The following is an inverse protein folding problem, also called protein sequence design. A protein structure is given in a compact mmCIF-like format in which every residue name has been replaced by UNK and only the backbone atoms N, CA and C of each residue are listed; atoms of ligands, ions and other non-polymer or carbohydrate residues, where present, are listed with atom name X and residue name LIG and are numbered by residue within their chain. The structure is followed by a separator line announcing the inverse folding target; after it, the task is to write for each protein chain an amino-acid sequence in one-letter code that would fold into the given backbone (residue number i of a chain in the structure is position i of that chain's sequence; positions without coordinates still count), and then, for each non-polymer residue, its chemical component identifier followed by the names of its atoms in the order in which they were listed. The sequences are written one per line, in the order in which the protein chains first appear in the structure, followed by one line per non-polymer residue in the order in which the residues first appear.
data_IF_096178371996
#
_entry.id   IF_096178371996
#
_cell.length_a   1.000
_cell.length_b   1.000
_cell.length_c   1.000
_cell.angle_alpha   90.00
_cell.angle_beta   90.00
_cell.angle_gamma   90.00
#
_symmetry.space_group_name_H-M   'P 1'
#
loop_
_entity.id
_entity.type
_entity.pdbx_description
1 polymer ?
#
# COMPACT_ATOMS: atom_id res chain seq x y z
N UNK A 1 -31.33 21.22 35.72
CA UNK A 1 -31.01 21.59 34.32
C UNK A 1 -29.29 20.96 34.72
N UNK A 2 -29.19 19.83 34.69
CA UNK A 2 -28.00 19.88 35.30
C UNK A 2 -26.31 19.62 33.98
N UNK A 3 -25.38 20.07 33.65
CA UNK A 3 -24.22 19.74 33.57
C UNK A 3 -23.26 20.98 33.59
N UNK A 4 -23.11 21.20 34.78
CA UNK A 4 -21.67 21.84 34.99
C UNK A 4 -20.53 20.38 35.34
N UNK A 5 -19.91 19.81 34.48
CA UNK A 5 -18.93 18.80 35.02
C UNK A 5 -17.50 19.34 34.29
N UNK A 6 -16.96 19.92 34.95
CA UNK A 6 -15.55 19.64 36.05
C UNK A 6 -14.77 19.36 34.66
N UNK A 7 -13.75 19.94 33.95
CA UNK A 7 -12.48 20.39 33.10
C UNK A 7 -11.50 20.16 34.17
N UNK A 8 -11.62 19.15 34.68
CA UNK A 8 -10.02 19.44 35.83
C UNK A 8 -8.29 19.83 35.36
N UNK A 9 -7.89 20.79 35.55
CA UNK A 9 -6.48 21.40 34.62
C UNK A 9 -5.91 20.53 34.88
N UNK A 10 -5.58 18.81 35.94
CA UNK A 10 -4.67 17.79 35.61
C UNK A 10 -4.23 16.90 35.06
N UNK A 11 -5.59 16.61 33.56
CA UNK A 11 -5.26 15.99 32.43
C UNK A 11 -4.39 16.92 31.74
N UNK A 12 -4.78 18.25 31.30
CA UNK A 12 -3.71 18.99 30.00
C UNK A 12 -2.34 18.85 31.01
N UNK A 13 -1.89 18.59 32.01
CA UNK A 13 -0.51 18.76 32.59
C UNK A 13 0.00 17.30 31.74
N UNK A 14 -1.07 16.04 31.71
CA UNK A 14 -0.11 14.78 31.70
C UNK A 14 -0.35 14.75 29.87
N UNK A 15 -1.01 15.97 29.06
CA UNK A 15 -1.03 15.96 27.69
C UNK A 15 0.28 16.30 27.49
N UNK A 16 0.69 17.05 27.76
CA UNK A 16 1.92 18.44 27.30
C UNK A 16 3.38 17.12 28.03
N UNK A 17 3.16 16.19 28.73
CA UNK A 17 4.45 15.60 28.98
C UNK A 17 4.07 14.61 28.12
N UNK A 18 3.58 14.06 27.25
CA UNK A 18 3.57 12.86 26.11
C UNK A 18 4.44 13.86 24.81
N UNK A 19 4.04 14.79 24.70
CA UNK A 19 4.53 15.57 23.76
C UNK A 19 5.98 16.09 23.95
N UNK A 20 6.42 15.97 25.40
CA UNK A 20 8.28 16.20 25.16
C UNK A 20 8.75 14.64 25.17
N UNK A 21 8.31 13.80 25.74
CA UNK A 21 9.00 12.27 25.25
C UNK A 21 8.92 11.75 23.82
N UNK A 22 8.01 12.22 22.75
CA UNK A 22 8.09 11.75 21.63
C UNK A 22 9.66 12.90 20.70
N UNK A 23 10.16 13.82 21.38
CA UNK A 23 11.43 14.11 20.72
C UNK A 23 12.77 13.59 20.69
N UNK A 24 12.82 12.98 21.81
CA UNK A 24 13.81 11.88 22.32
C UNK A 24 14.36 11.15 20.96
N UNK A 25 15.09 11.49 20.18
CA UNK A 25 16.08 10.63 19.12
C UNK A 25 16.65 9.97 19.59
N UNK A 26 16.94 8.95 20.97
CA UNK A 26 17.76 8.09 21.35
C UNK A 26 17.71 6.68 20.70
N UNK A 27 17.75 6.94 19.61
CA UNK A 27 18.59 5.61 18.94
C UNK A 27 19.28 6.12 17.82
N UNK A 28 20.22 6.40 18.06
CA UNK A 28 21.08 6.89 16.93
C UNK A 28 21.94 6.18 17.50
N UNK A 29 23.07 5.01 16.99
CA UNK A 29 23.81 4.15 17.35
C UNK A 29 23.88 2.86 17.69
N UNK A 30 23.76 1.96 17.02
CA UNK A 30 24.82 1.10 17.83
C UNK A 30 23.66 -0.77 16.66
N UNK A 31 23.71 -1.27 15.47
CA UNK A 31 23.60 -2.48 15.54
C UNK A 31 23.82 -2.40 13.84
N UNK A 32 25.31 -3.02 13.78
CA UNK A 32 25.92 -3.51 12.63
C UNK A 32 25.14 -5.05 12.33
N UNK A 33 23.73 -5.07 11.64
CA UNK A 33 23.20 -6.48 11.28
C UNK A 33 23.89 -6.43 9.75
N UNK A 34 24.55 -7.92 9.52
CA UNK A 34 25.10 -8.47 8.06
C UNK A 34 23.46 -7.96 7.37
N UNK A 35 23.68 -7.08 6.22
CA UNK A 35 22.84 -7.19 4.90
C UNK A 35 23.23 -8.26 3.93
N UNK A 36 22.93 -9.26 3.75
CA UNK A 36 22.51 -10.44 3.48
C UNK A 36 22.66 -9.91 1.97
N UNK A 37 23.53 -10.21 1.09
CA UNK A 37 24.36 -9.73 -0.27
C UNK A 37 23.04 -10.09 -1.15
N UNK A 38 22.28 -9.53 -1.97
CA UNK A 38 21.53 -10.24 -3.10
C UNK A 38 22.25 -10.19 -4.23
N UNK A 39 22.53 -11.09 -5.14
CA UNK A 39 23.38 -11.11 -6.12
C UNK A 39 22.50 -10.92 -7.08
N UNK A 40 22.78 -9.91 -7.76
CA UNK A 40 22.59 -10.20 -9.22
C UNK A 40 23.49 -10.24 -10.09
N UNK A 41 23.80 -10.87 -10.37
CA UNK A 41 25.06 -11.35 -12.00
C UNK A 41 24.36 -10.52 -12.93
N UNK A 42 24.99 -9.25 -13.34
CA UNK A 42 25.24 -8.78 -14.80
C UNK A 42 25.99 -9.83 -15.61
N UNK A 43 25.80 -10.27 -16.56
CA UNK A 43 26.57 -11.41 -17.44
C UNK A 43 28.04 -9.99 -17.54
N UNK A 44 28.80 -10.57 -18.12
CA UNK A 44 30.27 -10.02 -18.74
C UNK A 44 29.97 -9.64 -20.22
N UNK A 45 30.58 -8.69 -20.50
CA UNK A 45 31.05 -8.43 -22.30
C UNK A 45 32.42 -7.85 -21.43
N UNK A 46 33.13 -8.16 -21.24
CA UNK A 46 34.76 -7.98 -21.63
C UNK A 46 35.24 -8.08 -23.40
N UNK A 47 35.34 -7.02 -23.41
CA UNK A 47 36.65 -7.10 -24.48
C UNK A 47 37.35 -5.70 -24.61
N UNK A 48 38.60 -5.84 -24.19
CA UNK A 48 39.88 -5.36 -24.18
C UNK A 48 40.43 -5.05 -25.74
N UNK A 49 40.80 -4.22 -26.33
CA UNK A 49 41.85 -4.30 -26.69
C UNK A 49 42.46 -2.55 -26.69
N UNK A 50 43.68 -2.52 -26.50
CA UNK A 50 44.43 -1.41 -26.98
C UNK A 50 44.22 -0.18 -27.89
N UNK A 51 44.66 1.16 -28.04
CA UNK A 51 45.16 1.64 -28.97
C UNK A 51 46.54 2.11 -28.78
N UNK A 52 48.07 1.87 -29.09
CA UNK A 52 48.91 2.69 -28.76
C UNK A 52 48.70 3.71 -30.09
N UNK A 53 49.25 5.03 -29.69
CA UNK A 53 49.77 5.52 -30.57
C UNK A 53 50.39 6.29 -29.72
N UNK A 54 51.35 6.65 -30.65
CA UNK A 54 52.74 6.87 -29.88
C UNK A 54 52.47 8.84 -29.88
N UNK A 55 53.02 9.40 -29.01
CA UNK A 55 53.90 10.68 -28.91
C UNK A 55 54.65 11.22 -28.16
N UNK A 56 55.83 11.64 -28.26
CA UNK A 56 57.26 11.51 -27.42
C UNK A 56 57.23 13.27 -27.22
N UNK A 57 57.39 13.42 -25.54
CA UNK A 57 58.20 13.91 -24.64
C UNK A 57 57.66 14.21 -23.18
N UNK A 58 58.75 14.52 -22.88
CA UNK A 58 58.46 15.20 -21.58
C UNK A 58 58.18 14.50 -20.05
N UNK A 59 59.71 14.10 -19.32
CA UNK A 59 59.67 13.62 -18.09
C UNK A 59 59.01 14.30 -16.91
N UNK A 60 57.50 14.45 -16.31
CA UNK A 60 57.70 14.51 -15.12
C UNK A 60 56.91 13.04 -14.33
N UNK A 61 57.36 12.37 -13.48
CA UNK A 61 56.92 11.87 -12.30
C UNK A 61 55.85 12.60 -11.48
N UNK A 62 54.20 12.79 -11.61
CA UNK A 62 53.88 13.38 -10.45
C UNK A 62 52.99 12.40 -9.62
N UNK A 63 53.18 12.14 -8.75
CA UNK A 63 52.96 11.22 -7.78
C UNK A 63 51.07 10.96 -7.90
N UNK A 64 50.08 10.23 -8.40
CA UNK A 64 49.00 10.16 -8.10
C UNK A 64 48.61 10.14 -6.79
N UNK A 65 47.92 10.92 -6.36
CA UNK A 65 47.14 11.17 -4.90
C UNK A 65 46.03 10.10 -4.92
N UNK A 66 45.97 9.13 -4.26
CA UNK A 66 45.18 8.28 -3.71
C UNK A 66 43.45 8.73 -4.02
N UNK A 67 42.68 7.52 -4.86
CA UNK A 67 41.27 7.80 -4.30
C UNK A 67 40.37 8.68 -4.27
N UNK A 68 40.14 9.04 -5.35
CA UNK A 68 38.20 10.22 -5.14
C UNK A 68 37.51 8.84 -5.58
N UNK A 69 36.76 8.39 -4.20
CA UNK A 69 35.59 7.57 -4.64
C UNK A 69 34.80 8.95 -5.00
N UNK A 70 34.34 9.12 -5.71
CA UNK A 70 32.61 10.09 -5.98
C UNK A 70 31.97 9.05 -5.76
N UNK A 71 31.46 9.07 -4.29
CA UNK A 71 30.52 8.64 -3.75
C UNK A 71 29.38 9.80 -4.44
N UNK A 72 28.57 9.30 -5.69
CA UNK A 72 27.51 10.25 -5.87
C UNK A 72 26.76 9.38 -5.44
N UNK A 73 26.47 10.36 -3.92
CA UNK A 73 25.07 9.98 -3.22
C UNK A 73 24.42 11.29 -3.86
N UNK A 74 23.42 10.80 -4.61
CA UNK A 74 22.21 10.67 -5.13
C UNK A 74 21.13 11.41 -4.20
N UNK A 75 21.41 12.59 -3.44
CA UNK A 75 20.56 12.99 -2.47
C UNK A 75 19.89 13.61 -3.52
N UNK A 76 18.52 12.85 -3.87
CA UNK A 76 18.14 13.12 -4.24
C UNK A 76 16.62 14.08 -3.27
N UNK A 77 17.28 15.73 -3.43
CA UNK A 77 16.77 16.99 -2.95
C UNK A 77 15.60 16.78 -3.49
N UNK A 78 14.41 16.44 -2.66
CA UNK A 78 13.04 16.39 -2.84
C UNK A 78 12.62 17.94 -3.08
N UNK A 79 12.71 18.61 -3.70
CA UNK A 79 11.96 19.68 -4.82
C UNK A 79 10.48 19.87 -4.71
N UNK A 80 9.62 20.58 -4.46
CA UNK A 80 8.79 20.77 -4.95
C UNK A 80 7.75 20.11 -3.50
N UNK A 81 6.37 21.15 -3.73
CA UNK A 81 5.37 20.82 -2.55
C UNK A 81 4.24 20.05 -4.01
N UNK A 82 4.99 18.34 -4.69
CA UNK A 82 4.52 18.23 -5.13
C UNK A 82 4.06 16.76 -4.94
N UNK A 83 3.13 16.06 -4.71
CA UNK A 83 2.67 14.56 -3.36
C UNK A 83 4.13 13.98 -3.83
N UNK A 84 4.44 13.15 -2.70
CA UNK A 84 5.43 12.27 -2.80
C UNK A 84 5.02 10.83 -3.69
N UNK A 85 4.84 10.68 -5.03
CA UNK A 85 4.26 9.61 -5.53
C UNK A 85 4.44 8.69 -5.37
N UNK A 86 6.41 8.42 -4.83
CA UNK A 86 7.04 7.20 -4.26
C UNK A 86 5.98 6.46 -3.26
N UNK A 87 5.29 7.48 -2.76
CA UNK A 87 4.96 7.05 -0.63
C UNK A 87 3.52 6.33 -1.54
N UNK A 88 2.64 6.90 -2.23
CA UNK A 88 1.36 6.49 -2.84
C UNK A 88 2.11 5.07 -3.40
N UNK A 89 2.58 5.16 -4.47
CA UNK A 89 2.81 3.70 -4.97
C UNK A 89 3.25 2.94 -4.64
N UNK A 90 3.97 2.69 -3.09
CA UNK A 90 4.13 1.90 -1.67
C UNK A 90 3.19 1.61 -1.27
N UNK A 91 1.74 2.46 -1.14
CA UNK A 91 1.17 2.41 -0.50
C UNK A 91 -0.24 0.88 -1.14
N UNK A 92 -0.09 1.77 -2.69
CA UNK A 92 -0.44 0.81 -3.60
C UNK A 92 -0.36 -0.69 -3.66
N UNK A 93 1.19 -1.31 -3.44
CA UNK A 93 1.31 -2.51 -3.34
C UNK A 93 1.48 -2.97 -2.08
N UNK A 94 1.46 -2.28 -1.08
CA UNK A 94 0.73 -2.82 0.49
C UNK A 94 -0.16 -3.50 0.00
N UNK A 95 -1.09 -2.42 -0.45
CA UNK A 95 -2.62 -2.66 -0.17
C UNK A 95 -2.66 -4.39 -1.28
N UNK A 96 -2.25 -4.09 -2.77
CA UNK A 96 -2.40 -5.33 -3.47
C UNK A 96 -1.72 -6.52 -2.82
N UNK A 97 -0.75 -6.55 -2.21
CA UNK A 97 -0.07 -7.32 -1.73
C UNK A 97 -0.81 -8.33 0.00
N UNK A 98 -1.58 -7.41 0.00
CA UNK A 98 -2.33 -7.64 1.52
C UNK A 98 -3.64 -8.77 1.32
N UNK A 99 -4.30 -8.31 -0.56
CA UNK A 99 -5.57 -8.67 -0.69
C UNK A 99 -5.22 -10.28 -1.07
N UNK A 100 -4.20 -11.05 -1.33
CA UNK A 100 -3.90 -12.17 -1.54
C UNK A 100 -4.42 -13.07 0.08
N UNK A 101 -3.89 -12.17 0.81
CA UNK A 101 -3.50 -13.31 2.02
C UNK A 101 -4.97 -12.95 2.92
N UNK A 102 -5.48 -11.69 3.19
CA UNK A 102 -6.94 -11.26 3.96
C UNK A 102 -7.97 -12.14 3.17
N UNK A 103 -7.85 -12.30 1.95
CA UNK A 103 -9.11 -12.89 1.33
C UNK A 103 -9.52 -14.78 1.61
N UNK A 104 -8.31 -15.35 1.68
CA UNK A 104 -8.91 -16.41 2.38
C UNK A 104 -8.52 -16.71 3.63
N UNK A 105 -8.19 -16.16 4.50
CA UNK A 105 -8.03 -15.55 6.03
C UNK A 105 -9.64 -15.25 6.42
N UNK A 106 -10.44 -14.46 5.76
CA UNK A 106 -11.82 -14.11 5.37
C UNK A 106 -12.84 -15.24 5.53
N UNK A 107 -12.32 -15.67 4.83
CA UNK A 107 -13.57 -16.70 4.25
C UNK A 107 -13.47 -18.22 5.35
N UNK A 108 -11.98 -18.42 5.61
CA UNK A 108 -11.95 -19.48 6.35
C UNK A 108 -12.87 -18.86 8.32
N UNK A 109 -12.39 -17.85 8.54
CA UNK A 109 -12.26 -17.63 9.81
C UNK A 109 -13.74 -16.56 10.26
N UNK A 110 -14.08 -16.25 9.06
CA UNK A 110 -15.89 -15.82 9.35
C UNK A 110 -15.91 -14.72 9.95
N UNK A 111 -15.14 -14.04 10.63
CA UNK A 111 -14.88 -13.12 11.82
C UNK A 111 -15.49 -11.62 11.24
N UNK A 112 -16.13 -11.18 12.04
CA UNK A 112 -16.59 -9.46 11.99
C UNK A 112 -15.07 -8.25 11.52
N UNK A 113 -14.27 -8.46 11.89
CA UNK A 113 -13.14 -8.05 12.14
C UNK A 113 -12.65 -8.75 11.06
N UNK A 114 -11.94 -10.13 10.53
CA UNK A 114 -11.48 -10.19 9.36
C UNK A 114 -12.54 -9.40 7.97
N UNK A 115 -13.32 -9.32 8.22
CA UNK A 115 -14.70 -8.93 7.59
C UNK A 115 -14.79 -7.30 6.98
N UNK A 116 -14.44 -6.70 8.16
CA UNK A 116 -13.76 -5.15 8.11
C UNK A 116 -12.67 -4.69 7.41
N UNK A 117 -12.05 -5.81 7.92
CA UNK A 117 -10.76 -5.36 7.14
C UNK A 117 -10.23 -5.65 5.65
N UNK A 118 -11.08 -6.94 5.41
CA UNK A 118 -10.84 -7.09 3.84
C UNK A 118 -11.77 -6.21 3.07
N UNK A 119 -12.84 -6.16 3.84
CA UNK A 119 -13.90 -4.91 2.76
C UNK A 119 -13.22 -3.37 2.93
N UNK A 120 -12.77 -2.83 4.08
CA UNK A 120 -11.34 -2.16 3.59
C UNK A 120 -10.59 -1.95 2.57
N UNK A 121 -9.84 -2.86 3.20
CA UNK A 121 -8.68 -3.35 1.74
C UNK A 121 -9.16 -3.04 0.62
N UNK A 122 -10.48 -3.95 -0.02
CA UNK A 122 -10.36 -4.08 -1.15
C UNK A 122 -11.24 -2.57 -1.80
N UNK A 123 -11.80 -1.52 -0.97
CA UNK A 123 -12.48 -0.97 -1.12
C UNK A 123 -11.14 0.59 -1.71
N UNK A 124 -9.79 0.55 -1.22
CA UNK A 124 -8.92 1.16 -1.11
C UNK A 124 -8.30 0.66 -2.33
N UNK A 125 -7.98 -0.52 -2.57
CA UNK A 125 -7.45 -1.09 -3.57
C UNK A 125 -8.00 -0.72 -5.14
N UNK A 126 -9.58 -1.11 -5.12
CA UNK A 126 -10.40 -0.89 -5.95
C UNK A 126 -10.46 1.11 -6.44
N UNK A 127 -10.60 2.02 -5.35
CA UNK A 127 -10.33 2.94 -5.68
C UNK A 127 -8.80 3.77 -6.01
N UNK A 128 -7.80 3.52 -5.75
CA UNK A 128 -6.76 3.80 -6.38
C UNK A 128 -6.50 3.05 -7.76
N UNK A 129 -6.95 1.89 -7.79
CA UNK A 129 -7.41 1.16 -9.54
C UNK A 129 -7.56 1.67 -10.49
N UNK A 130 -8.98 2.17 -9.96
CA UNK A 130 -9.81 3.09 -11.07
C UNK A 130 -9.52 4.29 -11.18
N UNK A 131 -8.75 4.87 -10.15
CA UNK A 131 -8.13 6.34 -10.11
C UNK A 131 -7.18 6.57 -11.62
N UNK A 132 -6.48 5.34 -11.44
CA UNK A 132 -5.50 4.79 -12.55
C UNK A 132 -5.98 4.79 -13.81
N UNK A 133 -6.88 4.32 -13.56
CA UNK A 133 -7.62 3.21 -15.38
C UNK A 133 -8.16 4.91 -16.05
N UNK A 134 -9.24 5.38 -14.83
CA UNK A 134 -9.85 6.93 -15.21
C UNK A 134 -9.04 8.07 -15.55
N UNK A 135 -7.80 8.05 -14.90
CA UNK A 135 -6.64 9.13 -15.57
C UNK A 135 -5.32 8.51 -16.71
N UNK A 136 -5.63 7.46 -17.25
CA UNK A 136 -5.25 6.93 -18.75
C UNK A 136 -6.52 6.92 -19.67
N UNK A 137 -7.56 6.57 -19.26
CA UNK A 137 -8.21 6.46 -20.33
C UNK A 137 -9.25 8.06 -20.67
N UNK A 138 -9.17 8.48 -19.26
CA UNK A 138 -10.21 9.98 -19.52
C UNK A 138 -9.64 10.78 -20.04
N UNK A 139 -9.02 10.92 -20.70
CA UNK A 139 -7.96 12.07 -21.14
C UNK A 139 -8.78 13.44 -21.81
N UNK A 140 -8.47 14.67 -21.81
CA UNK A 140 -9.34 15.44 -22.25
C UNK A 140 -9.56 16.05 -23.06
N UNK A 141 -8.41 15.68 -24.31
CA UNK A 141 -8.34 15.78 -25.40
C UNK A 141 -9.25 15.29 -27.07
N UNK A 142 -9.91 13.83 -25.46
CA UNK A 142 -10.36 12.86 -26.49
C UNK A 142 -12.42 12.91 -26.34
N UNK A 143 -12.60 13.02 -24.31
CA UNK A 143 -13.81 13.34 -23.82
C UNK A 143 -14.35 14.26 -23.46
N UNK A 144 -13.13 15.66 -23.96
CA UNK A 144 -13.26 17.17 -23.31
C UNK A 144 -13.40 17.28 -22.07
N UNK A 145 -12.91 18.34 -21.57
CA UNK A 145 -12.62 18.74 -20.27
C UNK A 145 -13.80 18.34 -18.58
N UNK A 146 -14.73 17.85 -19.10
CA UNK A 146 -15.82 18.26 -18.26
C UNK A 146 -15.65 16.85 -17.92
N UNK A 147 -15.62 15.58 -18.93
CA UNK A 147 -15.83 14.16 -18.56
C UNK A 147 -14.87 13.71 -17.26
N UNK A 148 -13.61 14.07 -17.06
CA UNK A 148 -12.80 13.75 -15.99
C UNK A 148 -13.25 14.01 -14.75
N UNK A 149 -13.38 15.14 -14.66
CA UNK A 149 -13.59 15.74 -13.21
C UNK A 149 -15.04 14.78 -12.59
N UNK A 150 -15.90 14.72 -13.99
CA UNK A 150 -17.30 13.66 -12.87
C UNK A 150 -16.87 12.48 -12.54
N UNK A 151 -15.94 11.77 -13.43
CA UNK A 151 -15.62 10.19 -13.33
C UNK A 151 -14.59 10.36 -12.21
N UNK A 152 -13.75 10.95 -11.66
CA UNK A 152 -12.96 11.44 -10.24
C UNK A 152 -14.14 11.59 -9.17
N UNK A 153 -15.71 12.34 -9.62
CA UNK A 153 -16.33 12.80 -8.29
C UNK A 153 -16.98 11.52 -8.45
N UNK A 154 -17.70 10.95 -8.91
CA UNK A 154 -18.24 9.66 -9.36
C UNK A 154 -16.96 8.67 -8.83
N UNK A 155 -16.27 8.66 -8.92
CA UNK A 155 -15.02 7.34 -7.97
C UNK A 155 -15.38 7.77 -6.74
N UNK A 156 -15.11 8.71 -6.57
CA UNK A 156 -15.08 8.97 -4.76
C UNK A 156 -16.73 8.69 -3.98
N UNK A 157 -17.67 8.79 -4.95
CA UNK A 157 -19.42 8.52 -4.67
C UNK A 157 -19.11 6.96 -4.56
N UNK A 158 -18.61 6.48 -5.63
CA UNK A 158 -19.15 4.91 -5.78
C UNK A 158 -17.99 4.38 -4.65
N UNK A 159 -16.58 4.76 -4.30
CA UNK A 159 -16.16 4.44 -3.19
C UNK A 159 -16.60 4.67 -1.42
N UNK A 160 -17.38 5.41 -1.58
CA UNK A 160 -18.28 5.36 -0.34
C UNK A 160 -19.25 4.78 -0.13
N UNK A 161 -19.93 4.72 -1.03
CA UNK A 161 -21.41 3.80 -1.07
C UNK A 161 -20.82 2.48 -1.30
N UNK A 162 -19.89 2.03 -1.68
CA UNK A 162 -19.66 0.65 -1.45
C UNK A 162 -19.38 0.26 -0.18
N UNK A 163 -18.33 1.42 0.19
CA UNK A 163 -17.52 1.00 1.78
C UNK A 163 -18.60 1.03 2.83
N UNK A 164 -19.61 2.21 2.67
CA UNK A 164 -21.03 1.98 3.66
C UNK A 164 -21.94 0.61 3.50
N UNK A 165 -22.07 0.38 1.80
CA UNK A 165 -23.03 -0.78 2.26
C UNK A 165 -22.06 -2.33 2.58
N UNK A 166 -21.09 -2.39 2.53
CA UNK A 166 -19.74 -3.45 3.23
C UNK A 166 -20.39 -3.01 4.49
N UNK A 167 -19.69 -1.85 5.23
CA UNK A 167 -20.10 -2.00 6.70
C UNK A 167 -21.75 -2.22 6.94
N UNK A 168 -22.61 -1.83 6.42
CA UNK A 168 -23.69 -2.19 6.75
C UNK A 168 -24.30 -3.33 6.84
N UNK A 169 -23.84 -4.31 5.88
CA UNK A 169 -23.90 -5.92 5.50
C UNK A 169 -22.86 -6.37 6.87
N UNK A 170 -22.03 -5.77 7.41
CA UNK A 170 -21.45 -6.54 8.33
C UNK A 170 -21.75 -5.93 9.68
N UNK A 171 -22.26 -5.11 9.72
CA UNK A 171 -23.33 -4.37 11.20
C UNK A 171 -24.69 -4.99 11.55
N UNK A 172 -25.52 -5.13 10.43
CA UNK A 172 -26.96 -5.20 9.99
C UNK A 172 -26.62 -6.86 9.54
N UNK A 173 -26.34 -7.21 9.29
CA UNK A 173 -26.67 -8.95 8.09
C UNK A 173 -25.44 -9.60 8.41
N UNK A 174 -25.24 -10.75 7.87
CA UNK A 174 -24.44 -12.13 7.82
C UNK A 174 -22.91 -11.37 7.72
N UNK A 175 -22.54 -10.64 7.40
CA UNK A 175 -21.31 -10.13 7.22
C UNK A 175 -20.84 -10.89 5.87
N UNK A 176 -19.32 -10.55 5.04
CA UNK A 176 -19.00 -10.59 3.80
C UNK A 176 -18.71 -11.52 3.50
N UNK A 177 -17.79 -12.46 4.27
CA UNK A 177 -17.23 -13.70 4.00
C UNK A 177 -18.95 -14.84 3.72
N UNK A 178 -19.85 -14.53 4.70
CA UNK A 178 -20.70 -15.70 4.70
C UNK A 178 -21.72 -15.34 3.20
N UNK A 179 -22.13 -13.79 3.49
CA UNK A 179 -22.73 -13.92 2.07
C UNK A 179 -22.39 -14.27 0.59
N UNK A 180 -21.14 -14.55 0.61
CA UNK A 180 -20.32 -15.26 -0.53
C UNK A 180 -20.46 -16.31 -0.54
N UNK A 181 -20.44 -17.03 0.55
CA UNK A 181 -20.57 -18.80 0.65
C UNK A 181 -21.87 -18.92 0.56
N UNK A 182 -22.80 -18.40 1.06
CA UNK A 182 -23.84 -18.49 0.82
C UNK A 182 -24.95 -18.30 -0.76
N UNK A 183 -24.22 -17.05 -1.23
CA UNK A 183 -24.23 -17.15 -2.60
C UNK A 183 -23.31 -18.24 -3.63
N UNK A 184 -22.66 -18.52 -3.17
CA UNK A 184 -21.96 -19.81 -4.31
C UNK A 184 -22.90 -21.20 -3.51
N UNK A 185 -23.62 -21.07 -2.40
CA UNK A 185 -23.85 -22.63 -2.35
C UNK A 185 -25.58 -22.80 -2.91
N UNK A 186 -26.03 -21.55 -3.54
CA UNK A 186 -27.36 -21.56 -4.51
C UNK A 186 -27.10 -22.59 -5.44
N UNK A 187 -27.72 -23.27 -5.44
CA UNK A 187 -27.80 -24.38 -6.07
C UNK A 187 -27.11 -25.81 -6.06
N UNK A 188 -27.02 -26.15 -5.05
CA UNK A 188 -27.03 -27.27 -3.83
C UNK A 188 -28.38 -27.80 -3.32
N UNK A 189 -29.16 -28.43 -3.96
CA UNK A 189 -30.25 -29.55 -3.69
C UNK A 189 -29.90 -30.43 -2.65
N UNK A 190 -30.60 -30.51 -1.68
CA UNK A 190 -30.75 -31.00 -0.56
C UNK A 190 -31.12 -32.69 -1.40
N UNK A 191 -30.58 -33.72 -0.87
CA UNK A 191 -31.09 -34.79 -1.15
C UNK A 191 -32.54 -35.39 -1.35
N UNK A 192 -33.49 -36.00 -1.66
CA UNK A 192 -34.60 -35.76 -1.73
C UNK A 192 -35.03 -36.80 -0.56
N UNK A 193 -35.97 -36.41 0.50
CA UNK A 193 -35.80 -37.29 1.88
C UNK A 193 -36.80 -38.43 1.05
N UNK A 194 -36.42 -39.47 1.18
CA UNK A 194 -37.03 -40.78 0.79
C UNK A 194 -37.85 -41.07 2.41
N UNK A 195 -39.05 -40.64 1.97
CA UNK A 195 -40.44 -40.52 3.05
C UNK A 195 -40.96 -42.18 2.09
N UNK A 196 -40.28 -43.04 2.08
CA UNK A 196 -40.94 -44.64 2.03
C UNK A 196 -40.28 -45.62 2.66
N UNK A 197 -39.98 -45.17 4.21
CA UNK A 197 -39.81 -46.71 5.06
C UNK A 197 -41.00 -46.09 6.56
N UNK A 198 -41.61 -46.60 6.67
CA UNK A 198 -42.66 -47.00 7.66
C UNK A 198 -44.11 -46.91 7.75
N UNK A 199 -44.48 -47.60 7.27
CA UNK A 199 -45.05 -49.01 7.28
C UNK A 199 -45.17 -49.98 7.28
N UNK A 200 -44.45 -50.54 8.51
CA UNK A 200 -45.13 -52.02 8.86
C UNK A 200 -45.47 -51.81 10.30
#
# INVERSE_FOLDING_TARGET
MILKSVASPSIFHKVRQLESFSKTTLFANSCKLLQFTRKSSNFAIFKQCLNSSLNKNERQLLKLPNTIILNTEITRKTSTTVSDHVRMWILEKIASAALPIIIPVALTMENVICDGIMSLIIVIHMHWGLEAIITDYARPRVVGPLLPRLLHLSLIFLSAITLCGLFLLINNGPGVSKAIKEAWAIGKESPPNDDSNSNE
#
